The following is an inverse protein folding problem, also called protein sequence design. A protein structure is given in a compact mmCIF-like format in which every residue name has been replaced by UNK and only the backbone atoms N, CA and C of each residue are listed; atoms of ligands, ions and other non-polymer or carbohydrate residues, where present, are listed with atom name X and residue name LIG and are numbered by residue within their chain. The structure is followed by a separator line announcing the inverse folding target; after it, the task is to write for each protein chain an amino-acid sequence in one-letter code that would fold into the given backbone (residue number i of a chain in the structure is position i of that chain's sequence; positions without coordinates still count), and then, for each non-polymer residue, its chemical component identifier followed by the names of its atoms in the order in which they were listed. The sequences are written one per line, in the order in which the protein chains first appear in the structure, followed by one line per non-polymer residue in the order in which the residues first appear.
data_IF_655560167869
#
_entry.id   IF_655560167869
#
_cell.length_a   1.000
_cell.length_b   1.000
_cell.length_c   1.000
_cell.angle_alpha   90.00
_cell.angle_beta   90.00
_cell.angle_gamma   90.00
#
_symmetry.space_group_name_H-M   'P 1'
#
loop_
_entity.id
_entity.type
_entity.pdbx_description
1 polymer ?
#
# COMPACT_ATOMS: atom_id res chain seq x y z
N UNK A 1 16.09 14.19 -13.38
CA UNK A 1 14.95 14.52 -12.77
C UNK A 1 14.56 13.35 -11.66
N UNK A 2 14.32 14.15 -10.78
CA UNK A 2 14.16 13.25 -9.04
C UNK A 2 13.31 12.43 -9.25
N UNK A 3 12.81 11.27 -9.25
CA UNK A 3 12.20 10.03 -9.90
C UNK A 3 10.89 10.21 -8.66
N UNK A 4 9.88 10.90 -8.44
CA UNK A 4 9.21 10.95 -7.14
C UNK A 4 8.88 9.31 -6.62
N UNK A 5 8.82 9.42 -5.27
CA UNK A 5 8.89 7.69 -4.74
C UNK A 5 7.37 7.31 -4.75
N UNK A 6 7.37 5.91 -5.55
CA UNK A 6 5.84 5.48 -5.81
C UNK A 6 4.89 5.10 -4.08
N UNK A 7 5.98 5.26 -3.44
CA UNK A 7 5.28 5.37 -1.91
C UNK A 7 4.87 6.98 -1.32
N UNK A 8 5.11 7.81 -1.95
CA UNK A 8 5.20 9.38 -1.80
C UNK A 8 3.92 9.52 -2.69
N UNK A 9 4.02 8.99 -3.86
CA UNK A 9 2.67 9.03 -4.86
C UNK A 9 1.39 8.29 -4.07
N UNK A 10 1.47 7.16 -3.77
CA UNK A 10 0.66 6.11 -3.26
C UNK A 10 0.20 7.33 -2.21
N UNK A 11 1.11 7.64 -1.36
CA UNK A 11 0.68 8.41 0.00
C UNK A 11 -0.28 9.61 -0.28
N UNK A 12 -0.06 10.47 -1.56
CA UNK A 12 -0.69 11.94 -2.08
C UNK A 12 -2.09 11.28 -2.61
N UNK A 13 -2.30 10.08 -3.31
CA UNK A 13 -3.39 9.83 -3.89
C UNK A 13 -4.28 9.36 -2.85
N UNK A 14 -3.74 8.87 -1.78
CA UNK A 14 -5.04 8.38 -0.61
C UNK A 14 -5.16 9.86 -0.02
N UNK A 15 -4.49 10.63 0.04
CA UNK A 15 -4.50 12.15 0.71
C UNK A 15 -5.79 12.85 -0.40
N UNK A 16 -5.22 12.53 -1.48
CA UNK A 16 -6.24 13.35 -2.47
C UNK A 16 -7.80 13.03 -2.18
N UNK A 17 -7.93 11.40 -1.97
CA UNK A 17 -8.75 10.46 -2.43
C UNK A 17 -9.02 9.73 -1.03
N UNK A 18 -9.78 10.42 -0.41
CA UNK A 18 -9.66 9.06 1.10
C UNK A 18 -10.77 8.34 0.54
N UNK A 19 -11.70 7.87 -0.13
CA UNK A 19 -12.52 7.54 -0.32
C UNK A 19 -12.24 6.48 -1.25
N UNK A 20 -11.25 5.98 -1.73
CA UNK A 20 -10.68 4.77 -2.91
C UNK A 20 -11.56 3.65 -2.18
N UNK A 21 -11.76 2.88 -3.20
CA UNK A 21 -13.31 2.17 -2.76
C UNK A 21 -12.28 0.87 -3.37
N UNK A 22 -11.95 0.34 -4.17
CA UNK A 22 -11.58 -0.18 -5.47
C UNK A 22 -9.89 -0.10 -5.84
N UNK A 23 -9.08 -1.25 -5.75
CA UNK A 23 -7.90 -0.99 -6.68
C UNK A 23 -7.88 -2.29 -7.24
N UNK A 24 -7.21 -2.02 -8.88
CA UNK A 24 -6.97 -2.39 -9.98
C UNK A 24 -5.58 -2.73 -10.74
N UNK A 25 -5.10 -3.92 -11.40
CA UNK A 25 -4.14 -3.97 -11.87
C UNK A 25 -4.47 -3.60 -13.53
N UNK A 26 -3.64 -2.91 -14.13
CA UNK A 26 -4.17 -2.15 -15.26
C UNK A 26 -2.84 -1.92 -16.50
N UNK A 27 -2.90 -1.77 -17.61
CA UNK A 27 -2.25 -2.09 -18.61
C UNK A 27 -2.00 -0.44 -19.13
N UNK A 28 -0.98 0.55 -18.62
CA UNK A 28 -1.20 1.70 -18.92
C UNK A 28 -0.18 1.72 -20.39
N UNK A 29 -0.12 2.53 -21.30
CA UNK A 29 0.53 2.77 -22.61
C UNK A 29 1.70 3.78 -22.34
N UNK A 30 1.42 4.91 -21.63
CA UNK A 30 2.48 5.72 -20.88
C UNK A 30 3.59 4.85 -19.96
N UNK A 31 4.73 4.42 -20.53
CA UNK A 31 5.65 3.50 -19.74
C UNK A 31 6.38 4.47 -18.27
N UNK A 32 5.58 5.31 -18.44
CA UNK A 32 6.52 6.61 -17.18
C UNK A 32 5.40 6.66 -15.70
N UNK A 33 4.13 6.57 -15.94
CA UNK A 33 2.36 6.40 -15.03
C UNK A 33 2.73 4.69 -14.37
N UNK A 34 2.84 5.37 -13.37
CA UNK A 34 2.89 4.09 -12.18
C UNK A 34 1.18 3.75 -11.59
N UNK A 35 -0.18 4.74 -11.42
CA UNK A 35 -0.97 4.80 -10.93
C UNK A 35 -1.65 5.16 -11.80
N UNK A 36 -2.94 5.54 -11.99
CA UNK A 36 -4.33 6.27 -12.24
C UNK A 36 -5.49 5.93 -11.42
N UNK A 37 -5.65 7.35 -11.03
CA UNK A 37 -6.91 7.38 -10.14
C UNK A 37 -8.00 8.06 -10.82
N UNK A 38 -9.34 7.07 -10.61
CA UNK A 38 -10.20 7.51 -11.26
C UNK A 38 -11.40 6.79 -10.68
N UNK A 39 -12.55 7.51 -10.38
CA UNK A 39 -14.12 7.63 -9.54
C UNK A 39 -14.16 6.65 -8.48
N UNK A 40 -13.05 6.89 -7.46
CA UNK A 40 -12.54 6.26 -6.12
C UNK A 40 -11.86 4.60 -6.81
N UNK A 41 -11.33 5.02 -7.85
CA UNK A 41 -10.64 3.35 -8.26
C UNK A 41 -9.35 3.77 -8.19
N UNK A 42 -8.24 2.87 -8.05
CA UNK A 42 -7.02 3.13 -7.95
C UNK A 42 -6.08 1.70 -8.91
N UNK A 43 -5.80 2.29 -10.27
CA UNK A 43 -5.36 1.32 -11.19
C UNK A 43 -3.79 1.71 -10.68
N UNK A 44 -3.36 0.27 -11.11
CA UNK A 44 -1.66 -0.27 -10.57
C UNK A 44 -1.31 -0.46 -11.80
N UNK A 45 -0.31 0.01 -12.24
CA UNK A 45 0.67 -0.34 -13.65
C UNK A 45 1.17 -1.72 -13.55
N UNK A 46 0.64 -2.48 -14.08
CA UNK A 46 1.19 -3.98 -14.20
C UNK A 46 3.05 -4.10 -14.49
N UNK A 47 3.41 -3.09 -15.17
CA UNK A 47 4.64 -3.25 -15.65
C UNK A 47 5.48 -2.40 -14.28
N UNK A 48 5.17 -1.74 -13.53
CA UNK A 48 5.77 -0.95 -12.56
C UNK A 48 5.49 -2.26 -11.23
N UNK A 49 4.70 -3.09 -11.00
CA UNK A 49 4.52 -4.43 -9.72
C UNK A 49 6.32 -3.57 -9.32
N UNK A 50 6.73 -4.70 -10.33
CA UNK A 50 8.10 -5.18 -9.52
C UNK A 50 9.34 -4.07 -8.97
N UNK A 51 8.83 -2.98 -9.82
CA UNK A 51 9.64 -1.86 -9.07
C UNK A 51 9.00 -0.98 -7.98
N UNK A 52 7.76 -0.90 -7.38
CA UNK A 52 6.95 -0.52 -6.87
C UNK A 52 7.25 -1.16 -5.19
N UNK A 53 7.12 -2.51 -5.32
CA UNK A 53 7.09 -3.92 -4.77
C UNK A 53 9.02 -3.52 -3.81
N UNK A 54 9.85 -3.49 -4.54
CA UNK A 54 11.54 -3.35 -4.40
C UNK A 54 11.29 -1.74 -3.54
N UNK A 55 10.86 -0.36 -3.97
CA UNK A 55 11.05 0.50 -3.54
C UNK A 55 10.51 0.77 -2.16
N UNK A 56 9.33 0.08 -1.75
CA UNK A 56 8.39 -0.34 -0.86
C UNK A 56 8.75 -0.53 0.57
N UNK A 57 9.47 -2.06 0.11
CA UNK A 57 10.26 -2.46 0.53
C UNK A 57 11.34 -2.11 1.23
N UNK A 58 12.60 -1.35 0.33
CA UNK A 58 13.15 -0.46 1.12
C UNK A 58 13.18 0.83 2.34
N UNK A 59 12.00 1.39 1.38
CA UNK A 59 11.56 2.20 2.30
C UNK A 59 11.17 1.55 3.64
N UNK A 60 10.45 0.36 3.84
CA UNK A 60 9.82 -0.12 4.99
C UNK A 60 10.96 -0.44 5.94
N UNK A 61 12.19 -1.07 5.62
CA UNK A 61 12.94 -1.88 6.25
C UNK A 61 13.86 -0.15 6.92
N UNK A 62 13.70 0.97 6.20
CA UNK A 62 14.76 2.05 6.86
C UNK A 62 13.98 2.53 7.27
N UNK A 63 12.24 2.53 7.03
CA UNK A 63 11.76 3.49 8.37
C UNK A 63 11.18 2.69 9.61
N UNK A 64 11.45 1.24 9.46
CA UNK A 64 11.42 0.53 10.96
C UNK A 64 12.69 0.40 11.75
N UNK A 65 13.93 0.49 11.06
CA UNK A 65 15.18 0.79 11.50
C UNK A 65 15.44 2.64 12.21
N UNK A 66 14.62 3.46 11.66
CA UNK A 66 14.27 4.60 12.59
C UNK A 66 13.67 4.78 13.16
N UNK A 67 12.74 3.55 13.43
CA UNK A 67 11.05 4.02 13.89
C UNK A 67 10.18 4.97 13.62
N UNK A 68 10.12 5.03 12.36
CA UNK A 68 9.57 5.72 12.08
C UNK A 68 8.00 5.41 11.84
N UNK A 69 7.22 5.45 12.24
CA UNK A 69 5.35 4.86 12.25
C UNK A 69 4.83 5.74 11.05
N UNK A 70 4.60 7.01 10.81
CA UNK A 70 4.50 7.25 9.20
C UNK A 70 5.39 6.57 7.68
N UNK A 71 6.38 6.50 7.92
CA UNK A 71 7.76 5.46 7.21
C UNK A 71 6.53 4.41 6.97
N UNK A 72 7.08 3.56 7.97
CA UNK A 72 5.82 2.18 8.35
C UNK A 72 4.49 2.12 7.21
N UNK A 73 3.74 3.10 7.99
CA UNK A 73 2.42 2.54 7.74
C UNK A 73 2.53 2.49 6.04
N UNK A 74 3.04 4.15 5.85
CA UNK A 74 3.22 4.64 3.83
C UNK A 74 4.00 3.50 3.13
N UNK A 75 4.72 2.68 3.77
CA UNK A 75 5.48 2.04 3.14
C UNK A 75 5.01 0.64 3.14
N UNK A 76 4.32 0.03 4.03
CA UNK A 76 3.38 -1.01 3.94
C UNK A 76 2.13 -1.05 3.22
N UNK A 77 1.52 0.24 3.33
CA UNK A 77 0.41 0.73 2.25
C UNK A 77 1.17 -0.15 1.31
N UNK A 78 1.49 0.80 0.34
CA UNK A 78 2.13 0.99 -0.80
C UNK A 78 2.27 -1.08 -0.98
N UNK A 79 3.21 -1.44 -0.45
CA UNK A 79 3.71 -2.90 -0.59
C UNK A 79 2.71 -4.03 -0.49
N UNK A 80 1.24 -3.44 0.22
CA UNK A 80 0.50 -4.34 0.50
C UNK A 80 -0.84 -4.35 -0.70
N UNK A 81 -1.01 -3.36 -1.23
CA UNK A 81 -1.70 -3.25 -2.44
C UNK A 81 -1.37 -3.46 -3.89
N UNK A 82 0.52 -4.15 -3.84
CA UNK A 82 0.64 -5.64 -5.52
C UNK A 82 0.95 -6.07 -4.86
N UNK A 83 1.21 -6.26 -2.98
CA UNK A 83 1.75 -8.09 -2.90
C UNK A 83 0.80 -8.15 -1.34
N UNK A 84 -0.28 -8.13 -1.39
CA UNK A 84 -1.03 -8.87 -0.04
C UNK A 84 -0.41 -9.86 0.62
N UNK A 85 -0.23 -10.71 0.05
CA UNK A 85 0.78 -11.98 1.09
C UNK A 85 2.19 -11.64 1.29
N UNK A 86 2.42 -10.46 2.23
CA UNK A 86 3.45 -10.09 2.92
C UNK A 86 3.17 -10.13 4.24
N UNK A 87 2.96 -10.94 4.80
CA UNK A 87 3.22 -11.24 6.48
C UNK A 87 4.03 -10.11 7.49
N UNK A 88 5.17 -9.66 6.77
CA UNK A 88 6.26 -9.26 7.86
C UNK A 88 5.29 -7.68 7.67
N UNK A 89 5.07 -7.07 6.52
CA UNK A 89 4.13 -5.89 6.07
C UNK A 89 2.68 -5.94 7.43
N UNK A 90 1.81 -7.07 7.37
CA UNK A 90 0.61 -7.25 8.49
C UNK A 90 1.38 -6.96 9.89
N UNK A 91 2.35 -7.78 10.35
CA UNK A 91 2.62 -7.77 11.38
C UNK A 91 3.51 -6.27 12.04
N UNK A 92 3.93 -5.74 10.78
CA UNK A 92 4.40 -4.10 11.33
C UNK A 92 3.12 -3.69 11.85
N UNK A 93 1.59 -3.49 10.98
CA UNK A 93 1.02 -2.52 10.88
C UNK A 93 0.04 -3.19 12.18
N UNK A 94 -0.04 -4.92 12.23
CA UNK A 94 -0.71 -5.26 13.95
C UNK A 94 0.30 -4.58 15.62
N UNK A 95 1.46 -4.47 14.83
CA UNK A 95 1.97 -3.93 16.40
C UNK A 95 1.86 -2.60 16.65
N UNK A 96 1.57 -1.99 15.53
CA UNK A 96 1.10 -0.71 15.43
C UNK A 96 0.01 -0.52 16.45
N UNK A 97 -0.84 -0.86 15.71
CA UNK A 97 -2.79 -1.43 16.65
C UNK A 97 -2.46 -1.81 17.53
N UNK A 98 -1.56 -2.87 18.07
CA UNK A 98 -1.79 -3.56 19.31
C UNK A 98 -1.15 -2.52 20.19
N UNK A 99 -0.30 -1.67 19.86
CA UNK A 99 0.28 -0.74 20.32
C UNK A 99 -0.60 0.91 20.88
N UNK A 100 -1.84 0.89 20.14
CA UNK A 100 -2.45 1.65 20.17
C UNK A 100 -2.25 3.33 19.35
N UNK A 101 -0.91 3.17 18.52
CA UNK A 101 -0.30 3.96 17.57
C UNK A 101 -1.48 3.93 16.55
N UNK A 102 -1.68 2.85 16.08
CA UNK A 102 -2.77 3.31 14.71
C UNK A 102 -4.28 2.90 14.78
N UNK A 103 -5.09 3.34 14.17
CA UNK A 103 -6.78 2.88 14.39
C UNK A 103 -6.64 1.97 13.75
N UNK A 104 -7.51 0.75 14.30
CA UNK A 104 -8.06 -0.45 14.31
C UNK A 104 -9.26 -0.25 12.67
N UNK A 105 -10.31 0.79 13.22
CA UNK A 105 -11.30 0.90 12.34
C UNK A 105 -11.09 1.37 10.58
N UNK A 106 -9.16 2.40 10.81
CA UNK A 106 -8.74 2.71 9.31
C UNK A 106 -7.90 1.56 9.00
N UNK A 107 -7.46 0.32 9.24
CA UNK A 107 -6.91 -0.91 9.30
C UNK A 107 -8.12 -1.51 8.63
N UNK A 108 -9.47 -1.45 9.06
CA UNK A 108 -10.34 -2.31 8.77
C UNK A 108 -10.70 -2.09 7.25
N UNK A 109 -10.75 -0.60 7.06
CA UNK A 109 -10.81 0.25 5.59
C UNK A 109 -10.14 -0.29 4.55
N UNK A 110 -8.52 -0.35 5.13
CA UNK A 110 -7.39 -0.86 4.01
C UNK A 110 -7.34 -2.10 4.02
N UNK A 111 -7.96 -3.23 4.91
CA UNK A 111 -7.91 -4.62 4.71
C UNK A 111 -9.00 -5.03 3.60
N UNK A 112 -10.12 -3.98 3.78
CA UNK A 112 -11.11 -4.38 2.61
C UNK A 112 -10.65 -4.05 1.10
N UNK A 113 -10.38 -2.62 1.50
CA UNK A 113 -9.39 -2.26 -0.04
C UNK A 113 -8.68 -3.32 -0.57
N UNK A 114 -7.40 -4.15 0.41
CA UNK A 114 -6.80 -4.91 -0.17
C UNK A 114 -7.78 -6.15 -1.16
N UNK A 115 -8.75 -6.65 -0.11
CA UNK A 115 -9.58 -7.47 -0.42
C UNK A 115 -9.90 -7.57 -1.74
N UNK A 116 -10.39 -6.01 -2.36
CA UNK A 116 -11.56 -6.10 -3.64
C UNK A 116 -10.00 -7.03 -5.00
N UNK A 117 -9.05 -6.63 -5.12
CA UNK A 117 -8.42 -6.83 -5.97
C UNK A 117 -7.22 -8.64 -5.45
N UNK A 118 -7.06 -8.60 -3.88
CA UNK A 118 -6.27 -10.02 -3.53
C UNK A 118 -7.59 -10.55 -2.55
N UNK A 119 -8.68 -10.84 -3.28
CA UNK A 119 -9.37 -11.71 -2.62
C UNK A 119 -9.76 -13.15 -1.93
N UNK A 120 -8.38 -13.73 -2.39
CA UNK A 120 -7.84 -15.10 -1.70
C UNK A 120 -6.89 -14.95 -1.01
N UNK A 121 -6.57 -13.94 -0.68
CA UNK A 121 -4.83 -13.54 0.68
C UNK A 121 -5.25 -14.24 1.87
N UNK A 122 -4.14 -15.20 2.00
CA UNK A 122 -4.55 -15.40 3.25
C UNK A 122 -3.86 -15.06 4.14
N UNK A 123 -3.12 -13.94 4.24
CA UNK A 123 -2.14 -13.29 5.32
C UNK A 123 -3.22 -12.46 5.74
N UNK A 124 -3.88 -11.41 4.35
CA UNK A 124 -5.24 -10.52 4.37
C UNK A 124 -6.40 -10.86 5.43
N UNK A 125 -6.54 -12.09 4.88
CA UNK A 125 -7.58 -12.61 5.88
C UNK A 125 -7.11 -13.26 6.94
N UNK A 126 -6.06 -13.11 7.06
CA UNK A 126 -5.44 -13.74 8.89
C UNK A 126 -5.45 -12.47 9.57
N UNK A 127 -5.05 -11.56 9.10
CA UNK A 127 -5.26 -10.31 9.83
C UNK A 127 -6.24 -9.35 9.97
N UNK A 128 -7.50 -9.58 9.25
CA UNK A 128 -8.63 -8.80 9.12
C UNK A 128 -9.57 -9.80 10.83
#
# INVERSE_FOLDING_TARGET
MSGQSYVEEVTYLFDEDPDIDEIGVVHLDDEHEAFVLADHKLGIAMAKIPAIHRQAKEMFFRAKDLNDVPGILNATRCMLLVCADFYTAWNARKTLISNGVFSDEVEMKFTRLVLTQHAKSIDTWAHR
#
